data_IF_484221045112
#
_entry.id   IF_484221045112
#
_cell.length_a   1.000
_cell.length_b   1.000
_cell.length_c   1.000
_cell.angle_alpha   90.00
_cell.angle_beta   90.00
_cell.angle_gamma   90.00
#
_symmetry.space_group_name_H-M   'P 1'
#
loop_
_entity.id
_entity.type
_entity.pdbx_description
1 polymer ?
#
# COMPACT_ATOMS: atom_id res chain seq x y z
N UNK A 1 6.90 33.55 -4.61
CA UNK A 1 7.07 32.24 -4.64
C UNK A 1 6.63 31.70 -3.20
N UNK A 2 6.30 32.21 -2.47
CA UNK A 2 6.08 31.86 -0.78
C UNK A 2 3.72 31.91 -1.25
N UNK A 3 3.69 32.60 -1.70
CA UNK A 3 2.05 33.01 -2.07
C UNK A 3 1.57 31.85 -2.83
N UNK A 4 2.16 31.03 -4.20
CA UNK A 4 2.00 30.23 -4.99
C UNK A 4 2.15 28.67 -4.03
N UNK A 5 2.83 28.95 -3.00
CA UNK A 5 3.25 27.80 -2.01
C UNK A 5 2.02 27.51 -1.17
N UNK A 6 1.14 28.62 -0.65
CA UNK A 6 -0.28 28.38 0.08
C UNK A 6 -1.22 28.18 -1.09
N UNK A 7 -1.19 28.55 -2.44
CA UNK A 7 -2.45 28.35 -3.07
C UNK A 7 -2.61 26.85 -3.46
N UNK A 8 -0.91 26.18 -3.28
CA UNK A 8 -1.03 24.82 -4.28
C UNK A 8 -1.65 24.08 -2.85
N UNK A 9 -1.87 24.63 -1.43
CA UNK A 9 -2.20 23.58 -0.54
C UNK A 9 -3.37 23.19 -0.73
N UNK A 10 -4.20 21.98 -0.95
CA UNK A 10 -5.75 21.80 -1.11
C UNK A 10 -6.38 22.04 0.19
N UNK A 11 -5.54 22.27 1.40
CA UNK A 11 -6.20 22.54 2.69
C UNK A 11 -6.72 23.92 2.85
N UNK A 12 -6.42 24.84 2.10
CA UNK A 12 -6.90 26.18 2.28
C UNK A 12 -7.64 26.78 0.63
N UNK A 13 -8.61 27.76 1.13
CA UNK A 13 -9.49 28.53 0.43
C UNK A 13 -8.79 30.16 0.13
N UNK A 14 -7.80 30.69 -0.66
CA UNK A 14 -7.00 31.34 -0.31
C UNK A 14 -7.52 32.46 -1.40
N UNK A 15 -8.06 33.88 -1.03
CA UNK A 15 -9.08 35.05 -1.70
C UNK A 15 -7.52 36.01 -2.27
N UNK A 16 -7.58 36.28 -3.03
CA UNK A 16 -7.09 37.54 -4.13
C UNK A 16 -6.44 38.02 -2.83
N UNK A 17 -4.73 38.86 -3.04
CA UNK A 17 -4.77 38.96 -2.03
C UNK A 17 -4.86 40.86 -2.15
N UNK A 18 -5.44 41.18 -1.13
CA UNK A 18 -5.76 42.76 -0.81
C UNK A 18 -4.11 43.46 -0.69
N UNK A 19 -3.45 44.49 -1.60
CA UNK A 19 -2.57 45.13 -1.82
C UNK A 19 -2.84 46.38 -0.71
N UNK A 20 -2.32 46.66 0.61
CA UNK A 20 -2.31 48.04 1.01
C UNK A 20 -0.76 48.70 1.11
N UNK A 21 -1.18 49.99 0.39
CA UNK A 21 0.17 50.90 0.42
C UNK A 21 -0.03 51.34 1.94
N UNK A 22 0.95 51.58 2.70
CA UNK A 22 1.15 52.52 3.61
C UNK A 22 2.06 53.75 3.68
N UNK A 23 1.37 54.74 3.50
CA UNK A 23 2.73 56.29 3.17
C UNK A 23 3.46 56.22 3.93
N UNK A 24 2.99 56.11 5.67
CA UNK A 24 3.39 56.19 6.83
C UNK A 24 5.35 55.44 6.52
N UNK A 25 5.02 54.09 6.72
CA UNK A 25 6.24 52.96 6.49
C UNK A 25 6.86 53.32 5.21
N UNK A 26 6.54 53.36 3.75
CA UNK A 26 6.58 53.37 2.39
C UNK A 26 6.69 52.16 2.07
N UNK A 27 5.67 51.18 2.65
CA UNK A 27 5.78 49.51 2.48
C UNK A 27 4.25 49.26 1.76
N UNK A 28 4.22 48.01 1.12
CA UNK A 28 3.21 47.40 1.16
C UNK A 28 2.90 46.35 1.97
N UNK A 29 1.38 46.65 2.43
CA UNK A 29 0.69 45.57 3.32
C UNK A 29 0.21 44.80 2.09
N UNK A 30 0.47 43.33 2.37
CA UNK A 30 -0.40 41.98 1.93
C UNK A 30 -1.43 41.83 2.84
N UNK A 31 -2.71 41.83 2.53
CA UNK A 31 -3.32 41.05 3.27
C UNK A 31 -4.08 39.88 2.84
N UNK A 32 -3.84 38.68 3.30
CA UNK A 32 -4.24 37.03 2.38
C UNK A 32 -5.35 36.79 3.61
N UNK A 33 -6.59 36.61 2.84
CA UNK A 33 -7.86 35.62 4.13
C UNK A 33 -7.72 34.17 3.02
N UNK A 34 -7.51 33.59 3.91
CA UNK A 34 -7.64 32.23 3.95
C UNK A 34 -8.45 31.51 5.09
N UNK A 35 -9.12 30.91 4.56
CA UNK A 35 -10.28 30.08 4.88
C UNK A 35 -9.77 28.65 4.55
N UNK A 36 -10.43 27.40 5.93
CA UNK A 36 -9.98 26.16 5.95
C UNK A 36 -11.08 25.41 4.71
N UNK A 37 -10.90 24.43 3.76
CA UNK A 37 -11.59 23.99 2.60
C UNK A 37 -11.86 23.30 4.14
N UNK A 38 -12.98 22.03 3.40
CA UNK A 38 -14.50 21.19 3.88
C UNK A 38 -13.54 20.48 5.52
N UNK A 39 -13.90 20.61 5.91
CA UNK A 39 -13.26 20.13 7.49
C UNK A 39 -13.72 18.55 7.50
N UNK A 40 -14.83 17.69 6.97
CA UNK A 40 -14.90 16.54 6.93
C UNK A 40 -15.24 16.25 5.27
N UNK A 41 -14.61 14.98 4.76
CA UNK A 41 -14.65 14.71 3.61
C UNK A 41 -15.12 13.10 3.77
N UNK A 42 -16.24 12.53 2.69
CA UNK A 42 -16.72 11.17 3.01
C UNK A 42 -15.68 10.71 1.37
N UNK A 43 -15.28 9.31 1.65
CA UNK A 43 -14.74 8.66 1.07
C UNK A 43 -15.41 7.49 0.41
N UNK A 44 -15.93 6.99 -1.23
CA UNK A 44 -16.31 5.77 -1.42
C UNK A 44 -16.13 5.42 -2.13
N UNK A 45 -15.35 3.86 -2.41
CA UNK A 45 -15.04 3.18 -3.72
C UNK A 45 -15.17 2.04 -3.55
N UNK A 46 -14.42 1.14 -4.36
CA UNK A 46 -14.69 -0.43 -4.53
C UNK A 46 -14.04 -0.92 -5.72
N UNK A 47 -14.24 -2.03 -5.90
CA UNK A 47 -14.12 -3.24 -6.63
C UNK A 47 -14.28 -4.38 -7.06
N UNK A 48 -14.91 -4.40 -8.38
CA UNK A 48 -15.46 -5.70 -8.84
C UNK A 48 -14.40 -6.92 -9.32
N UNK A 49 -14.21 -7.83 -9.16
CA UNK A 49 -13.67 -8.45 -9.98
C UNK A 49 -13.78 -9.80 -10.33
N UNK A 50 -13.94 -10.33 -11.76
CA UNK A 50 -13.92 -12.02 -12.39
C UNK A 50 -13.58 -13.12 -11.11
N UNK A 51 -13.15 -12.97 -10.10
CA UNK A 51 -12.80 -13.28 -8.37
C UNK A 51 -13.05 -13.20 -8.07
N UNK A 52 -13.03 -13.82 -6.10
CA UNK A 52 -13.99 -13.55 -5.25
C UNK A 52 -13.42 -12.15 -4.34
N UNK A 53 -12.21 -11.27 -5.33
CA UNK A 53 -11.82 -10.31 -4.29
C UNK A 53 -12.18 -9.37 -4.80
N UNK A 54 -13.95 -9.23 -4.31
CA UNK A 54 -15.02 -8.12 -4.37
C UNK A 54 -14.77 -6.82 -3.23
N UNK A 55 -14.50 -5.80 -3.22
CA UNK A 55 -14.95 -5.28 -2.53
C UNK A 55 -15.52 -3.84 -2.56
N UNK A 56 -15.60 -3.48 -1.20
CA UNK A 56 -15.96 -1.89 -0.74
C UNK A 56 -15.54 -1.15 -0.04
N UNK A 57 -15.24 -0.01 -0.02
CA UNK A 57 -14.83 0.68 0.86
C UNK A 57 -15.81 1.85 1.21
N UNK A 58 -15.54 2.27 2.48
CA UNK A 58 -16.30 3.65 3.19
C UNK A 58 -15.02 4.33 4.16
N UNK A 59 -14.82 5.09 3.66
CA UNK A 59 -14.08 6.21 4.84
C UNK A 59 -14.51 7.23 4.83
N UNK A 60 -14.19 8.12 6.04
CA UNK A 60 -14.15 9.60 5.85
C UNK A 60 -12.51 9.95 6.65
N UNK A 61 -12.29 10.97 6.65
CA UNK A 61 -11.46 12.18 7.50
C UNK A 61 -12.19 13.24 7.33
N UNK A 62 -11.71 13.95 8.87
CA UNK A 62 -11.62 14.95 9.27
C UNK A 62 -10.75 15.97 9.63
N UNK A 63 -10.39 17.26 9.27
CA UNK A 63 -9.29 17.82 9.38
C UNK A 63 -9.66 19.55 9.92
N UNK A 64 -8.97 19.69 10.70
CA UNK A 64 -9.12 21.06 11.49
C UNK A 64 -7.62 21.61 11.68
N UNK A 65 -7.79 23.04 11.39
CA UNK A 65 -6.84 24.21 11.63
C UNK A 65 -6.77 25.06 12.78
N UNK A 66 -6.52 25.16 14.01
CA UNK A 66 -6.27 25.33 15.11
C UNK A 66 -5.41 26.27 15.14
N UNK A 67 -4.82 25.76 16.53
CA UNK A 67 -3.23 26.40 17.17
C UNK A 67 -2.35 25.09 16.59
N UNK A 68 -2.82 23.80 16.56
CA UNK A 68 -1.92 23.09 15.72
C UNK A 68 -3.18 22.12 14.31
N UNK A 69 -2.63 22.26 13.39
CA UNK A 69 -3.30 21.09 12.76
C UNK A 69 -3.72 19.54 13.32
N UNK A 70 -4.59 19.42 12.97
CA UNK A 70 -5.17 18.19 13.45
C UNK A 70 -6.06 17.29 12.33
N UNK A 71 -5.45 16.12 11.68
CA UNK A 71 -6.46 15.17 10.92
C UNK A 71 -6.48 13.86 11.18
N UNK A 72 -8.26 13.84 11.14
CA UNK A 72 -8.03 12.46 11.76
C UNK A 72 -9.09 11.37 10.62
N UNK A 73 -8.61 9.88 10.28
CA UNK A 73 -9.19 9.62 9.44
C UNK A 73 -9.82 7.96 10.13
N UNK A 74 -11.00 7.84 9.06
CA UNK A 74 -11.30 6.17 9.96
C UNK A 74 -11.68 5.80 8.43
N UNK A 75 -11.20 3.99 7.81
CA UNK A 75 -11.76 3.98 6.82
C UNK A 75 -11.48 2.08 6.73
N UNK A 76 -12.63 1.62 6.18
CA UNK A 76 -13.17 0.01 6.03
C UNK A 76 -12.99 -0.17 4.76
N UNK A 77 -12.29 -1.38 3.97
CA UNK A 77 -12.72 -2.42 3.47
C UNK A 77 -13.18 -3.50 3.80
N UNK A 78 -14.24 -3.67 3.11
CA UNK A 78 -15.15 -4.94 2.92
C UNK A 78 -15.66 -5.54 2.03
N UNK A 79 -15.27 -7.19 1.68
CA UNK A 79 -15.07 -8.08 0.80
C UNK A 79 -15.43 -9.34 1.51
N UNK A 80 -15.57 -10.17 -0.09
CA UNK A 80 -15.91 -11.79 1.38
C UNK A 80 -14.70 -12.03 1.85
N UNK A 81 -13.33 -12.25 1.20
CA UNK A 81 -12.18 -12.69 1.19
C UNK A 81 -11.37 -11.87 1.92
N UNK A 82 -11.48 -10.41 2.21
CA UNK A 82 -10.56 -9.29 2.72
C UNK A 82 -11.55 -8.40 3.70
N UNK A 83 -11.11 -7.87 4.14
CA UNK A 83 -11.79 -7.15 5.04
C UNK A 83 -10.23 -6.30 5.80
N UNK A 84 -10.43 -5.05 5.88
CA UNK A 84 -9.32 -4.35 6.39
C UNK A 84 -9.46 -2.85 6.73
N UNK A 85 -9.28 -2.40 7.67
CA UNK A 85 -9.69 -1.22 8.04
C UNK A 85 -8.43 -0.43 9.05
N UNK A 86 -8.67 0.96 8.96
CA UNK A 86 -7.50 1.87 9.95
C UNK A 86 -8.27 2.83 10.22
N UNK A 87 -7.85 3.21 11.72
CA UNK A 87 -8.67 4.55 12.31
C UNK A 87 -7.01 5.40 12.98
N UNK A 88 -6.97 6.00 12.33
CA UNK A 88 -6.01 7.49 13.13
C UNK A 88 -6.14 8.65 13.23
N UNK A 89 -5.08 9.27 13.43
CA UNK A 89 -5.15 10.96 12.86
C UNK A 89 -3.53 10.92 12.85
N UNK A 90 -2.99 12.46 12.49
CA UNK A 90 -2.08 12.75 12.41
C UNK A 90 -2.44 14.44 13.39
N UNK A 91 -1.53 15.14 13.71
CA UNK A 91 -1.38 16.29 14.61
C UNK A 91 0.03 17.19 14.23
N UNK A 92 0.22 18.09 13.43
CA UNK A 92 0.93 18.80 12.46
C UNK A 92 1.60 20.19 14.15
N UNK A 93 2.73 19.64 14.34
CA UNK A 93 3.14 21.17 15.27
C UNK A 93 4.58 21.86 14.62
N UNK A 94 4.74 22.58 15.31
CA UNK A 94 6.23 23.46 14.85
C UNK A 94 6.51 23.67 15.88
N UNK A 95 7.76 23.06 16.66
CA UNK A 95 9.08 23.24 17.01
C UNK A 95 9.99 24.41 16.86
N UNK A 96 11.44 24.01 16.27
CA UNK A 96 12.53 24.97 15.33
C UNK A 96 11.76 24.44 13.92
N UNK A 97 11.33 23.09 13.86
CA UNK A 97 10.76 22.98 12.39
C UNK A 97 9.65 22.33 12.26
N UNK A 98 9.03 22.49 11.31
CA UNK A 98 7.71 21.29 11.11
C UNK A 98 8.08 20.21 11.50
N UNK A 99 6.97 19.71 12.46
CA UNK A 99 7.15 17.77 12.74
C UNK A 99 5.48 18.11 12.41
N UNK A 100 5.18 16.20 12.21
CA UNK A 100 4.19 15.69 12.15
C UNK A 100 3.74 14.44 12.89
N UNK A 101 3.14 13.98 13.88
CA UNK A 101 3.22 13.22 14.62
C UNK A 101 1.53 11.95 14.23
N UNK A 102 2.16 11.44 13.55
CA UNK A 102 1.12 10.19 13.12
C UNK A 102 0.55 9.06 14.05
N UNK A 103 -0.54 8.52 14.25
CA UNK A 103 -0.66 7.95 14.80
C UNK A 103 -2.21 6.41 14.06
N UNK A 104 -1.97 5.59 14.21
CA UNK A 104 -3.51 4.67 13.83
C UNK A 104 -3.41 3.05 14.63
N UNK A 105 -4.80 2.56 14.42
CA UNK A 105 -4.89 1.38 14.41
C UNK A 105 -5.46 0.98 13.16
N UNK A 106 -4.72 -0.14 13.07
CA UNK A 106 -4.73 -0.59 11.71
C UNK A 106 -5.20 -2.17 11.75
N UNK A 107 -6.14 -3.03 11.31
CA UNK A 107 -6.30 -4.14 11.33
C UNK A 107 -6.88 -4.95 9.91
N UNK A 108 -6.21 -6.23 9.52
CA UNK A 108 -6.78 -7.23 8.78
C UNK A 108 -7.22 -8.04 8.62
N UNK A 109 -8.56 -8.82 7.97
CA UNK A 109 -8.72 -10.29 8.50
C UNK A 109 -8.59 -11.03 6.74
N UNK A 110 -7.87 -11.46 6.41
CA UNK A 110 -7.74 -12.29 5.11
C UNK A 110 -8.38 -13.89 5.28
N UNK A 111 -9.32 -13.98 4.32
CA UNK A 111 -9.74 -15.23 4.49
C UNK A 111 -9.65 -16.20 2.89
N UNK A 112 -8.93 -17.15 3.04
CA UNK A 112 -8.72 -17.91 1.64
C UNK A 112 -9.77 -19.26 1.62
N UNK A 113 -10.20 -19.45 1.20
CA UNK A 113 -10.11 -21.07 0.66
C UNK A 113 -9.93 -21.59 -0.54
N UNK A 114 -9.79 -22.86 -1.09
CA UNK A 114 -9.43 -23.45 -2.14
C UNK A 114 -10.30 -23.33 -3.15
N UNK A 115 -10.03 -22.63 -4.01
CA UNK A 115 -11.15 -22.41 -5.33
C UNK A 115 -11.19 -20.61 -5.46
N UNK A 116 -11.13 -20.21 -4.33
CA UNK A 116 -10.75 -18.83 -4.37
C UNK A 116 -9.45 -17.87 -5.29
N UNK A 117 -8.18 -18.88 -4.76
CA UNK A 117 -7.10 -18.34 -5.26
C UNK A 117 -6.97 -18.57 -7.11
N UNK A 118 -8.26 -18.57 -7.94
CA UNK A 118 -8.43 -18.97 -8.73
C UNK A 118 -6.83 -19.93 -9.53
N UNK A 119 -6.21 -20.37 -10.66
CA UNK A 119 -5.70 -21.03 -10.69
C UNK A 119 -3.91 -20.70 -10.17
N UNK A 120 -3.86 -19.86 -9.55
CA UNK A 120 -2.63 -19.16 -8.43
C UNK A 120 -2.81 -20.52 -7.60
N UNK A 121 -1.48 -21.26 -8.04
CA UNK A 121 -1.31 -22.30 -7.33
C UNK A 121 -1.51 -22.52 -5.70
N UNK A 122 -2.32 -23.43 -4.48
CA UNK A 122 -2.36 -22.89 -3.58
C UNK A 122 -0.60 -23.72 -2.91
N UNK A 123 -0.28 -22.95 -1.68
CA UNK A 123 0.52 -23.70 -1.28
C UNK A 123 0.40 -24.74 -0.36
N UNK A 124 1.55 -25.62 -0.88
CA UNK A 124 1.03 -27.33 -1.02
C UNK A 124 -0.29 -27.57 0.24
N UNK A 125 -0.73 -28.33 -0.54
CA UNK A 125 -1.66 -29.23 0.13
C UNK A 125 -2.65 -28.32 0.99
N UNK A 126 -3.33 -26.83 1.25
CA UNK A 126 -3.52 -26.31 2.13
C UNK A 126 -4.97 -26.00 1.46
N UNK A 127 -5.89 -26.08 2.02
CA UNK A 127 -7.62 -26.01 2.08
C UNK A 127 -8.24 -24.63 1.85
N UNK A 128 -7.47 -24.38 3.29
CA UNK A 128 -7.83 -22.40 3.30
C UNK A 128 -6.73 -22.11 4.71
N UNK A 129 -6.78 -20.99 4.05
CA UNK A 129 -5.69 -20.09 5.21
C UNK A 129 -6.42 -18.78 5.50
N UNK A 130 -6.44 -18.51 7.00
CA UNK A 130 -6.64 -16.84 7.53
C UNK A 130 -5.81 -16.42 7.86
N UNK A 131 -5.50 -15.22 7.63
CA UNK A 131 -4.54 -14.11 8.13
C UNK A 131 -5.31 -13.59 9.19
N UNK A 132 -5.35 -12.87 10.68
CA UNK A 132 -5.86 -11.89 11.38
C UNK A 132 -4.44 -10.99 11.66
N UNK A 133 -4.88 -9.92 11.65
CA UNK A 133 -3.32 -9.08 11.95
C UNK A 133 -3.87 -7.81 12.57
N UNK A 134 -3.12 -7.14 13.30
CA UNK A 134 -3.41 -5.87 14.04
C UNK A 134 -2.91 -5.43 15.20
N UNK A 135 -2.44 -4.14 14.52
CA UNK A 135 -1.38 -3.22 15.31
C UNK A 135 -1.60 -1.31 15.07
N UNK A 136 -0.93 -1.50 16.46
CA UNK A 136 -1.00 0.29 16.41
C UNK A 136 0.42 0.62 15.96
N UNK A 137 0.19 2.34 15.39
CA UNK A 137 1.28 2.76 14.82
C UNK A 137 1.48 3.77 14.64
N UNK A 138 3.04 4.45 15.41
CA UNK A 138 2.99 5.85 15.43
C UNK A 138 4.16 6.32 15.14
N UNK A 139 4.05 7.37 14.36
CA UNK A 139 4.96 7.84 13.27
C UNK A 139 5.42 9.49 13.61
N UNK A 140 7.24 9.64 13.50
CA UNK A 140 6.98 11.21 13.35
C UNK A 140 7.54 11.71 12.05
N UNK A 141 7.02 12.34 11.46
CA UNK A 141 7.28 12.64 10.30
C UNK A 141 8.05 14.13 10.03
N UNK A 142 9.18 14.17 9.54
CA UNK A 142 9.57 15.91 9.89
C UNK A 142 9.89 15.93 7.49
N UNK A 143 9.18 17.09 7.23
CA UNK A 143 9.82 17.60 5.74
C UNK A 143 11.42 17.85 5.65
N UNK A 144 11.72 17.49 4.51
CA UNK A 144 13.46 17.68 4.63
C UNK A 144 13.54 18.78 3.07
N UNK A 145 12.85 18.99 2.59
CA UNK A 145 11.96 19.96 1.78
C UNK A 145 10.67 20.11 1.12
N UNK A 146 10.42 20.76 0.22
CA UNK A 146 8.59 20.99 -0.05
C UNK A 146 8.24 19.46 -0.62
N UNK A 147 9.30 18.77 -1.01
CA UNK A 147 8.92 17.46 -1.68
C UNK A 147 8.88 16.05 -1.56
N UNK A 148 10.00 16.67 -0.24
CA UNK A 148 10.88 14.99 0.47
C UNK A 148 10.43 15.20 2.09
N UNK A 149 10.16 14.25 2.42
CA UNK A 149 9.98 14.18 4.27
C UNK A 149 10.89 12.80 4.34
N UNK A 150 11.17 13.36 5.84
CA UNK A 150 11.95 11.87 6.70
C UNK A 150 10.61 11.16 7.80
N UNK A 151 10.78 10.15 7.77
CA UNK A 151 9.91 9.49 8.99
C UNK A 151 10.59 8.17 9.31
N UNK A 152 10.13 8.62 11.29
CA UNK A 152 10.62 7.11 11.75
C UNK A 152 9.34 6.88 12.37
N UNK A 153 8.92 5.70 12.36
CA UNK A 153 7.94 4.78 12.65
C UNK A 153 8.18 3.66 13.28
N UNK A 154 6.89 3.42 14.71
CA UNK A 154 6.90 2.53 15.43
C UNK A 154 6.11 1.33 15.23
N UNK A 155 5.71 0.25 15.17
CA UNK A 155 4.77 -0.71 15.32
C UNK A 155 4.68 -1.45 16.16
N UNK A 156 3.36 -2.12 16.87
CA UNK A 156 3.47 -2.66 18.08
C UNK A 156 2.19 -3.74 17.63
N UNK A 157 1.94 -4.88 17.30
CA UNK A 157 0.93 -6.25 17.30
C UNK A 157 1.09 -7.05 17.26
N UNK A 158 0.10 -7.73 16.43
CA UNK A 158 -0.05 -8.86 16.57
C UNK A 158 -0.62 -9.87 15.02
N UNK A 159 0.04 -10.84 14.60
CA UNK A 159 -0.78 -11.61 13.37
C UNK A 159 -0.80 -12.65 13.49
N UNK A 160 -1.81 -13.40 13.26
CA UNK A 160 -2.35 -15.05 13.26
C UNK A 160 -2.83 -15.63 11.87
N UNK A 161 -1.82 -16.43 11.82
CA UNK A 161 -2.40 -17.26 10.67
C UNK A 161 -2.96 -18.85 10.88
N UNK A 162 -4.07 -19.01 10.42
CA UNK A 162 -4.76 -19.99 10.74
C UNK A 162 -4.60 -20.83 9.09
N UNK A 163 -4.50 -22.31 9.11
CA UNK A 163 -4.52 -23.14 7.94
C UNK A 163 -4.72 -24.66 8.17
N UNK A 164 -5.64 -25.03 7.11
CA UNK A 164 -5.92 -26.37 7.47
C UNK A 164 -4.34 -27.10 6.44
N UNK A 165 -4.10 -28.30 7.03
CA UNK A 165 -3.07 -29.10 6.52
C UNK A 165 -4.23 -30.12 6.25
N UNK A 166 -4.28 -30.30 4.98
CA UNK A 166 -4.56 -31.73 4.34
C UNK A 166 -4.26 -32.75 4.67
N UNK A 167 -4.39 -33.61 5.56
CA UNK A 167 -3.45 -35.01 5.64
C UNK A 167 -4.77 -36.15 5.10
N UNK A 168 -4.37 -36.76 4.17
CA UNK A 168 -5.68 -37.86 3.54
C UNK A 168 -5.91 -38.59 4.20
N UNK A 169 -7.81 -38.25 4.70
CA UNK A 169 -8.24 -39.35 5.86
C UNK A 169 -7.85 -38.46 7.46
N UNK A 170 -7.88 -37.77 7.26
CA UNK A 170 -7.96 -37.28 8.59
C UNK A 170 -9.34 -36.30 8.84
N UNK A 171 -10.00 -35.76 9.55
CA UNK A 171 -10.16 -34.42 9.65
C UNK A 171 -9.82 -33.30 9.44
N UNK A 172 -9.88 -32.30 8.98
CA UNK A 172 -9.02 -30.90 8.56
C UNK A 172 -9.08 -30.46 10.38
N UNK A 173 -7.53 -30.64 10.30
CA UNK A 173 -6.86 -29.81 11.60
C UNK A 173 -6.27 -28.46 11.22
N UNK A 174 -6.21 -27.93 12.16
CA UNK A 174 -6.24 -26.23 11.49
C UNK A 174 -4.79 -25.74 12.41
N UNK A 175 -3.34 -26.10 11.94
CA UNK A 175 -2.35 -25.13 12.58
C UNK A 175 -2.45 -23.99 12.64
N UNK A 176 -1.63 -23.18 13.83
CA UNK A 176 -2.23 -21.95 14.13
C UNK A 176 -0.76 -21.30 14.54
N UNK A 177 -0.21 -20.43 13.79
CA UNK A 177 1.10 -19.76 14.15
C UNK A 177 0.53 -18.11 14.59
N UNK A 178 0.88 -17.78 16.08
CA UNK A 178 0.64 -16.15 16.08
C UNK A 178 2.20 -15.58 16.09
N UNK A 179 2.12 -14.87 15.60
CA UNK A 179 3.62 -13.68 15.77
C UNK A 179 2.94 -12.35 16.24
N UNK A 180 3.49 -12.23 17.89
CA UNK A 180 3.32 -10.99 18.60
C UNK A 180 4.44 -10.03 18.23
N UNK A 181 4.67 -8.69 17.68
CA UNK A 181 5.93 -8.13 17.11
C UNK A 181 5.95 -6.60 18.07
N UNK A 182 7.16 -6.12 17.65
CA UNK A 182 7.28 -4.75 17.37
C UNK A 182 8.41 -4.44 16.64
N UNK A 183 8.33 -3.50 15.68
CA UNK A 183 8.89 -3.01 14.08
C UNK A 183 9.78 -1.66 14.40
N UNK A 184 10.27 -0.99 14.01
CA UNK A 184 10.76 0.37 13.36
C UNK A 184 10.96 0.28 12.25
N UNK A 185 10.50 1.64 11.98
CA UNK A 185 10.68 2.62 9.99
C UNK A 185 11.43 3.38 9.88
N UNK A 186 12.63 3.43 9.53
CA UNK A 186 13.22 4.77 9.02
C UNK A 186 12.68 4.93 7.88
N UNK A 187 12.19 6.05 7.12
CA UNK A 187 11.64 6.09 6.08
C UNK A 187 11.90 7.34 4.99
N UNK A 188 12.71 7.85 3.63
CA UNK A 188 12.56 9.09 3.47
C UNK A 188 12.22 8.54 2.04
N UNK A 189 11.52 9.48 2.04
CA UNK A 189 10.78 9.93 0.56
C UNK A 189 10.31 10.93 -0.06
N UNK A 190 10.61 11.26 -1.54
CA UNK A 190 9.85 12.48 -2.10
C UNK A 190 8.98 11.66 -3.17
N UNK A 191 7.91 12.77 -3.20
CA UNK A 191 6.87 12.40 -4.12
C UNK A 191 6.82 13.83 -4.75
N UNK A 192 6.38 13.93 -5.81
CA UNK A 192 6.07 14.84 -7.04
C UNK A 192 5.21 14.07 -8.18
N UNK A 193 4.32 13.39 -7.83
CA UNK A 193 3.24 12.71 -8.55
C UNK A 193 2.48 14.01 -8.79
N UNK A 194 1.55 13.88 -9.76
CA UNK A 194 0.48 14.42 -10.11
C UNK A 194 -1.07 14.04 -9.58
N UNK A 195 -1.06 13.17 -9.36
CA UNK A 195 -2.27 11.74 -8.80
C UNK A 195 -1.57 10.77 -7.78
N UNK A 196 -2.69 10.35 -7.12
CA UNK A 196 -2.60 9.30 -6.20
C UNK A 196 -2.99 7.73 -7.11
N UNK A 197 -3.52 7.61 -7.79
CA UNK A 197 -4.19 6.85 -8.43
C UNK A 197 -3.47 6.90 -9.98
N UNK A 198 -2.97 6.04 -10.93
CA UNK A 198 -3.04 6.57 -12.34
C UNK A 198 -2.11 7.49 -12.62
N UNK A 199 -0.84 8.04 -12.07
CA UNK A 199 -0.74 9.19 -12.12
C UNK A 199 0.54 9.41 -13.80
N UNK A 200 0.31 10.34 -14.18
CA UNK A 200 0.71 10.51 -15.94
C UNK A 200 2.54 11.39 -15.45
N UNK A 201 2.06 12.30 -14.17
CA UNK A 201 3.52 12.97 -14.58
C UNK A 201 4.42 13.03 -13.11
N UNK A 202 5.88 12.91 -12.85
CA UNK A 202 6.09 13.38 -11.33
C UNK A 202 7.33 11.96 -11.24
N UNK A 203 7.64 11.97 -10.16
CA UNK A 203 8.24 11.05 -9.57
C UNK A 203 8.34 10.41 -8.13
N UNK A 204 8.26 9.76 -7.86
CA UNK A 204 8.10 8.78 -6.47
C UNK A 204 9.31 8.15 -6.25
N UNK A 205 10.20 8.32 -5.15
CA UNK A 205 11.17 7.66 -5.11
C UNK A 205 11.37 7.95 -3.01
N UNK A 206 11.33 5.89 -2.51
CA UNK A 206 11.59 5.96 -1.79
C UNK A 206 12.91 5.14 -1.24
N UNK A 207 13.37 5.60 0.22
CA UNK A 207 14.39 4.16 0.55
C UNK A 207 13.64 4.34 2.29
N UNK A 208 13.80 2.72 2.52
CA UNK A 208 13.21 2.52 3.94
C UNK A 208 14.16 1.43 4.22
N UNK A 209 14.42 1.31 5.52
CA UNK A 209 14.87 0.63 6.71
C UNK A 209 13.92 0.02 7.55
N UNK A 210 13.71 -1.17 7.95
CA UNK A 210 12.76 -2.02 9.01
C UNK A 210 13.80 -2.76 9.67
N UNK A 211 13.56 -2.86 10.95
CA UNK A 211 13.64 -3.65 12.25
C UNK A 211 12.64 -4.33 12.54
N UNK A 212 12.23 -5.53 12.59
CA UNK A 212 11.46 -6.51 13.67
C UNK A 212 11.79 -7.20 14.43
N UNK A 213 11.23 -7.31 15.53
CA UNK A 213 11.58 -8.10 16.71
C UNK A 213 10.33 -8.69 17.22
N UNK A 214 10.13 -9.71 17.45
CA UNK A 214 8.85 -10.68 18.38
C UNK A 214 9.21 -11.64 18.74
N UNK A 215 8.14 -12.44 18.61
CA UNK A 215 7.97 -14.02 19.43
C UNK A 215 6.78 -14.99 18.74
N UNK A 216 7.47 -15.73 17.79
CA UNK A 216 6.60 -16.91 17.10
C UNK A 216 5.74 -17.68 18.25
N UNK A 217 4.97 -17.95 18.10
CA UNK A 217 4.13 -19.41 18.82
C UNK A 217 3.52 -19.89 17.64
N UNK A 218 3.98 -20.72 17.28
CA UNK A 218 3.22 -22.07 16.97
C UNK A 218 2.34 -23.35 17.83
N UNK A 219 1.22 -23.66 17.31
CA UNK A 219 0.54 -24.84 17.56
C UNK A 219 -0.36 -25.43 16.66
N UNK A 220 0.66 -26.69 16.60
CA UNK A 220 0.08 -28.04 15.40
C UNK A 220 -1.28 -28.54 15.84
N UNK A 221 -1.76 -28.59 14.54
CA UNK A 221 -3.32 -29.55 14.60
C UNK A 221 -3.18 -30.57 14.85
N UNK A 222 -2.54 -31.29 15.38
CA UNK A 222 -2.44 -33.27 15.61
C UNK A 222 -2.05 -32.77 16.96
N UNK A 223 -3.31 -33.52 17.25
CA UNK A 223 -3.44 -34.04 19.39
C UNK A 223 -2.05 -35.03 19.35
N UNK A 224 -0.95 -35.00 20.18
CA UNK A 224 -0.55 -36.21 20.85
C UNK A 224 0.81 -35.94 20.49
N UNK A 225 1.78 -35.70 19.08
CA UNK A 225 3.29 -35.75 19.29
C UNK A 225 3.57 -34.49 18.61
N UNK A 226 3.42 -33.22 18.70
CA UNK A 226 4.27 -32.38 18.28
C UNK A 226 4.01 -31.20 19.67
N UNK A 227 5.21 -30.66 20.10
CA UNK A 227 5.05 -29.88 21.35
C UNK A 227 4.48 -28.30 20.73
N UNK A 228 4.28 -27.33 21.35
CA UNK A 228 4.21 -25.93 20.64
C UNK A 228 5.27 -25.43 20.91
N UNK A 229 5.82 -24.90 19.55
CA UNK A 229 6.65 -24.32 19.70
C UNK A 229 6.84 -22.55 19.99
N UNK A 230 7.76 -22.38 20.15
CA UNK A 230 7.62 -21.20 20.77
C UNK A 230 9.58 -20.46 20.36
N UNK A 231 9.99 -19.58 19.45
CA UNK A 231 10.70 -19.25 19.24
C UNK A 231 10.98 -17.26 19.18
N UNK A 232 12.05 -16.55 19.80
CA UNK A 232 12.14 -15.02 19.19
C UNK A 232 12.89 -14.93 17.55
N UNK A 233 11.70 -13.85 17.78
CA UNK A 233 12.51 -14.02 15.73
C UNK A 233 12.77 -12.15 15.69
N UNK A 234 13.81 -12.00 15.32
CA UNK A 234 13.85 -10.91 14.26
C UNK A 234 15.17 -10.25 12.97
N UNK A 235 14.65 -9.18 12.45
CA UNK A 235 15.34 -9.38 11.15
C UNK A 235 15.71 -7.73 11.11
N UNK A 236 16.16 -7.93 10.14
CA UNK A 236 16.47 -6.58 9.19
C UNK A 236 16.42 -6.14 7.95
N UNK A 237 15.43 -5.37 7.25
CA UNK A 237 14.97 -5.23 5.71
C UNK A 237 15.36 -3.86 5.27
N UNK A 238 15.54 -3.79 4.15
CA UNK A 238 15.53 -2.55 3.28
C UNK A 238 14.70 -2.30 1.82
N UNK A 239 14.15 -1.21 1.33
CA UNK A 239 13.51 -1.33 0.55
C UNK A 239 13.68 0.21 -0.49
N UNK A 240 13.82 -0.21 -1.48
CA UNK A 240 13.82 0.90 -2.56
C UNK A 240 12.37 1.31 -3.25
N UNK A 241 11.90 1.93 -4.09
CA UNK A 241 11.03 2.16 -4.79
C UNK A 241 11.20 3.49 -5.27
N UNK A 242 11.02 3.27 -6.97
CA UNK A 242 11.01 4.50 -7.94
C UNK A 242 10.05 4.44 -8.50
N UNK A 243 9.20 4.91 -9.01
CA UNK A 243 8.85 5.10 -9.83
C UNK A 243 8.94 6.77 -10.80
N UNK A 244 8.55 6.95 -11.73
CA UNK A 244 8.93 7.41 -12.70
C UNK A 244 7.45 7.85 -14.29
N UNK A 245 7.08 8.99 -14.23
CA UNK A 245 6.10 9.14 -15.31
C UNK A 245 6.27 10.85 -15.99
N UNK A 246 6.70 10.12 -17.20
CA UNK A 246 6.47 11.60 -17.76
C UNK A 246 6.35 11.35 -19.44
N UNK A 247 5.62 12.89 -19.77
CA UNK A 247 5.08 12.82 -21.58
C UNK A 247 6.57 13.01 -22.40
N UNK A 248 6.15 12.50 -23.48
CA UNK A 248 7.57 12.65 -24.66
C UNK A 248 7.24 13.90 -25.14
N UNK A 249 7.97 13.87 -25.12
CA UNK A 249 8.08 15.80 -26.22
C UNK A 249 7.65 15.64 -27.55
N UNK A 250 6.60 16.58 -28.15
CA UNK A 250 6.33 16.16 -29.27
C UNK A 250 5.12 15.41 -29.13
N UNK A 251 4.56 14.81 -28.35
CA UNK A 251 3.31 13.58 -28.81
C UNK A 251 2.48 13.77 -27.24
N UNK A 252 1.49 14.59 -27.15
CA UNK A 252 0.37 15.00 -26.47
C UNK A 252 -0.60 13.62 -26.28
N UNK A 253 -0.93 12.62 -27.27
CA UNK A 253 -1.22 11.78 -26.61
C UNK A 253 -1.11 10.48 -25.89
N UNK A 254 0.56 10.55 -25.94
CA UNK A 254 1.38 9.80 -24.86
C UNK A 254 2.22 9.78 -24.38
N UNK A 255 2.01 9.14 -23.14
CA UNK A 255 3.26 9.21 -21.68
C UNK A 255 3.46 7.78 -21.22
N UNK A 256 4.91 7.98 -20.61
CA UNK A 256 5.35 6.94 -20.43
C UNK A 256 5.78 6.54 -18.61
N UNK A 257 5.65 5.75 -17.83
CA UNK A 257 6.04 5.51 -16.79
C UNK A 257 7.01 4.45 -16.82
N UNK A 258 8.16 4.02 -15.80
CA UNK A 258 8.31 3.03 -15.42
C UNK A 258 8.18 3.06 -13.64
N UNK A 259 8.42 1.63 -12.99
CA UNK A 259 8.85 1.72 -11.67
C UNK A 259 10.06 0.71 -11.38
N UNK A 260 10.85 0.62 -10.40
CA UNK A 260 11.58 -0.17 -9.78
C UNK A 260 11.25 -0.43 -8.18
N UNK A 261 11.41 -1.83 -7.81
CA UNK A 261 10.98 -2.29 -6.86
C UNK A 261 12.30 -3.11 -6.10
N UNK A 262 12.91 -2.61 -5.53
CA UNK A 262 13.85 -3.84 -4.97
C UNK A 262 13.56 -3.91 -3.14
N UNK A 263 13.89 -5.05 -2.78
CA UNK A 263 13.44 -5.47 -1.53
C UNK A 263 15.23 -6.41 -1.13
N UNK A 264 15.59 -5.88 0.01
CA UNK A 264 16.47 -7.15 0.88
C UNK A 264 15.73 -7.28 2.36
N UNK A 265 15.97 -8.28 2.77
CA UNK A 265 15.63 -8.51 3.99
C UNK A 265 16.64 -9.65 4.70
N UNK A 266 16.62 -9.55 5.70
CA UNK A 266 17.42 -11.19 6.71
C UNK A 266 16.42 -11.95 7.35
N UNK A 267 14.92 -12.09 7.06
CA UNK A 267 13.10 -12.62 7.09
C UNK A 267 14.14 -14.06 7.96
N UNK A 268 13.54 -14.59 8.91
CA UNK A 268 13.86 -15.86 8.94
C UNK A 268 12.67 -16.86 8.47
N UNK A 269 13.09 -17.80 8.36
CA UNK A 269 11.76 -19.17 8.60
C UNK A 269 10.79 -19.32 9.92
N UNK A 270 9.75 -19.03 9.45
CA UNK A 270 8.99 -19.74 10.41
C UNK A 270 9.11 -20.85 10.84
N UNK A 271 8.06 -21.43 11.65
CA UNK A 271 7.95 -23.15 12.05
C UNK A 271 7.36 -23.69 10.63
N UNK A 272 6.77 -23.23 10.21
CA UNK A 272 6.08 -23.32 8.60
C UNK A 272 6.43 -22.46 7.75
N UNK A 273 6.25 -23.26 6.12
CA UNK A 273 6.06 -22.62 5.16
C UNK A 273 5.26 -21.77 4.66
N UNK A 274 3.93 -21.92 4.73
CA UNK A 274 2.78 -21.09 5.22
C UNK A 274 2.59 -20.03 5.84
N UNK A 275 3.12 -19.90 7.15
CA UNK A 275 3.64 -18.63 8.01
C UNK A 275 4.67 -17.86 7.41
N UNK A 276 5.63 -18.45 6.84
CA UNK A 276 6.81 -17.88 6.21
C UNK A 276 6.59 -16.95 4.65
N UNK A 277 5.58 -17.51 4.58
CA UNK A 277 5.18 -17.51 2.90
C UNK A 277 4.14 -15.27 3.51
N UNK A 278 3.38 -15.99 4.17
CA UNK A 278 2.27 -15.06 4.42
C UNK A 278 3.00 -13.94 5.02
N UNK A 279 4.27 -13.97 5.76
CA UNK A 279 5.20 -12.91 6.28
C UNK A 279 6.38 -11.91 5.28
N UNK A 280 6.34 -12.75 4.34
CA UNK A 280 7.51 -11.88 3.37
C UNK A 280 6.91 -10.72 2.43
N UNK A 281 7.63 -10.01 1.71
CA UNK A 281 7.54 -9.13 1.02
C UNK A 281 6.62 -9.34 -0.02
N UNK A 282 5.50 -8.56 -0.76
CA UNK A 282 5.15 -9.07 -1.56
C UNK A 282 5.47 -7.40 -2.63
N UNK A 283 5.64 -8.18 -4.36
CA UNK A 283 5.38 -7.36 -5.49
C UNK A 283 3.72 -7.02 -5.83
N UNK A 284 3.54 -6.20 -6.08
CA UNK A 284 2.51 -5.55 -6.12
C UNK A 284 2.03 -3.99 -6.75
N UNK A 285 2.60 -4.20 -8.32
CA UNK A 285 1.92 -3.19 -8.62
C UNK A 285 1.19 -2.67 -9.52
N UNK A 286 -0.01 -3.52 -9.93
CA UNK A 286 -1.09 -3.10 -9.74
C UNK A 286 -2.07 -3.44 -8.73
N UNK A 287 -3.47 -2.94 -8.89
CA UNK A 287 -4.78 -2.72 -8.07
C UNK A 287 -5.21 -4.15 -7.48
N UNK A 288 -5.60 -5.20 -8.85
CA UNK A 288 -5.80 -6.28 -8.81
C UNK A 288 -4.74 -6.98 -8.21
N UNK A 289 -3.22 -7.01 -8.01
CA UNK A 289 -2.17 -7.65 -6.85
C UNK A 289 -2.09 -7.13 -5.57
N UNK A 290 -2.73 -5.91 -5.52
CA UNK A 290 -2.81 -5.67 -4.09
C UNK A 290 -3.60 -6.03 -3.36
N UNK A 291 -4.85 -6.28 -3.58
CA UNK A 291 -6.34 -6.79 -2.98
C UNK A 291 -6.02 -9.21 -3.15
N UNK A 292 -5.15 -9.48 -3.68
CA UNK A 292 -5.07 -10.86 -3.91
C UNK A 292 -3.73 -11.25 -3.50
N UNK A 293 -3.92 -12.45 -2.53
CA UNK A 293 -3.00 -13.37 -2.08
C UNK A 293 -2.32 -13.58 -3.18
N UNK A 294 -0.91 -13.57 -3.31
CA UNK A 294 -0.39 -14.50 -4.57
C UNK A 294 0.77 -14.88 -4.33
N UNK A 295 1.37 -16.14 -3.61
CA UNK A 295 2.52 -16.26 -3.30
C UNK A 295 3.91 -16.31 -3.97
N UNK A 296 3.15 -16.65 -5.69
CA UNK A 296 4.58 -16.77 -6.38
C UNK A 296 5.24 -15.05 -6.80
N UNK A 297 4.55 -14.15 -5.85
CA UNK A 297 4.96 -12.58 -6.17
C UNK A 297 5.78 -12.39 -4.76
N UNK A 298 6.08 -13.46 -3.59
CA UNK A 298 6.54 -12.97 -2.29
C UNK A 298 7.80 -14.03 -2.26
N UNK A 299 8.96 -12.63 -2.07
CA UNK A 299 10.18 -13.48 -1.46
C UNK A 299 10.80 -12.58 -0.58
N UNK A 300 11.76 -13.50 0.13
CA UNK A 300 12.56 -12.29 0.61
C UNK A 300 13.74 -11.86 0.40
N UNK A 301 13.79 -11.71 -0.78
CA UNK A 301 14.76 -10.82 -1.32
C UNK A 301 14.38 -10.53 -2.59
N UNK A 302 14.08 -9.63 -3.68
CA UNK A 302 13.96 -9.42 -5.01
C UNK A 302 14.02 -7.98 -5.43
N UNK A 303 14.21 -8.20 -6.37
CA UNK A 303 14.20 -7.23 -7.71
C UNK A 303 13.14 -6.90 -8.90
N UNK A 304 12.35 -5.97 -8.66
CA UNK A 304 11.35 -5.71 -9.49
C UNK A 304 11.00 -4.72 -10.48
N UNK A 305 10.81 -4.63 -11.49
CA UNK A 305 10.16 -3.33 -11.71
C UNK A 305 9.56 -3.32 -13.31
N UNK A 306 8.71 -2.37 -14.15
CA UNK A 306 8.21 -2.38 -15.16
C UNK A 306 7.87 -1.36 -15.68
N UNK A 307 6.97 -1.32 -16.82
CA UNK A 307 7.08 -0.44 -18.33
C UNK A 307 5.59 -0.21 -18.05
N UNK A 308 5.09 1.39 -17.79
CA UNK A 308 4.10 1.53 -18.30
C UNK A 308 3.37 2.94 -19.61
N UNK A 309 3.72 2.18 -20.25
CA UNK A 309 3.17 3.20 -21.74
C UNK A 309 1.48 3.70 -21.20
N UNK A 310 1.53 4.49 -21.38
CA UNK A 310 0.05 5.07 -21.64
C UNK A 310 -0.69 6.29 -22.42
N UNK A 311 -1.52 5.93 -23.32
CA UNK A 311 -2.40 6.43 -24.30
C UNK A 311 -3.44 7.05 -24.08
N UNK A 312 -3.50 8.67 -24.46
CA UNK A 312 -4.43 9.13 -24.63
C UNK A 312 -5.50 9.22 -25.60
N UNK A 313 -6.78 8.62 -24.66
CA UNK A 313 -7.82 8.55 -25.76
C UNK A 313 -8.66 9.62 -26.38
N UNK A 314 -9.36 10.36 -24.93
CA UNK A 314 -10.37 11.30 -24.66
C UNK A 314 -9.33 12.12 -23.99
N UNK A 315 -10.53 13.17 -23.58
CA UNK A 315 -9.81 14.30 -21.83
C UNK A 315 -10.36 13.57 -21.07
N UNK A 316 -9.03 13.34 -19.94
CA UNK A 316 -9.80 12.34 -18.84
C UNK A 316 -10.03 10.79 -18.86
N UNK A 317 -9.63 10.37 -20.37
CA UNK A 317 -9.91 8.96 -20.47
C UNK A 317 -8.70 8.16 -21.46
N UNK A 318 -8.06 7.50 -20.92
CA UNK A 318 -7.18 6.98 -21.78
C UNK A 318 -6.79 5.25 -21.47
N UNK A 319 -5.97 4.55 -22.44
CA UNK A 319 -5.46 3.32 -22.32
C UNK A 319 -3.98 3.37 -21.49
N UNK A 320 -4.26 2.46 -20.30
CA UNK A 320 -2.75 2.26 -19.59
C UNK A 320 -2.35 0.69 -19.65
N UNK A 321 -1.09 0.72 -20.30
CA UNK A 321 -0.61 -0.53 -20.71
C UNK A 321 0.24 -1.01 -19.15
N UNK A 322 0.54 -2.14 -18.82
CA UNK A 322 1.52 -2.19 -17.86
C UNK A 322 2.11 -3.60 -18.34
N UNK A 323 3.77 -3.76 -17.91
CA UNK A 323 4.68 -4.82 -18.23
C UNK A 323 5.59 -4.39 -16.83
N UNK A 324 5.59 -5.90 -16.33
CA UNK A 324 6.45 -5.71 -14.82
C UNK A 324 6.97 -7.42 -14.96
N UNK A 325 7.84 -7.17 -14.21
CA UNK A 325 8.69 -8.23 -14.32
C UNK A 325 9.59 -8.27 -12.81
N UNK A 326 9.75 -9.28 -12.29
CA UNK A 326 10.30 -9.56 -10.49
C UNK A 326 11.29 -10.52 -10.75
N UNK A 327 12.71 -10.44 -10.57
CA UNK A 327 13.19 -11.58 -9.96
C UNK A 327 13.54 -11.19 -8.66
N UNK A 328 12.90 -13.02 -7.96
CA UNK A 328 12.67 -13.18 -6.59
C UNK A 328 14.09 -14.22 -6.36
N UNK A 329 14.66 -14.02 -5.41
CA UNK A 329 15.70 -14.97 -4.36
C UNK A 329 15.34 -15.67 -3.74
N UNK A 330 14.69 -16.96 -3.68
CA UNK A 330 13.94 -17.28 -3.07
C UNK A 330 14.49 -18.97 -2.56
N UNK A 331 15.65 -18.61 -1.63
CA UNK A 331 16.40 -19.54 -0.87
C UNK A 331 15.37 -20.95 -0.35
N UNK A 332 14.84 -21.91 -1.15
CA UNK A 332 14.31 -22.73 -0.73
C UNK A 332 13.04 -23.00 -0.25
N UNK A 333 12.06 -21.62 -1.09
CA UNK A 333 10.86 -21.84 -1.26
C UNK A 333 10.64 -22.49 -2.69
N UNK A 334 9.03 -22.93 -2.91
CA UNK A 334 8.47 -23.21 -4.00
C UNK A 334 8.83 -22.40 -5.42
N UNK A 335 8.97 -22.37 -6.62
CA UNK A 335 8.06 -21.43 -7.43
C UNK A 335 9.45 -20.90 -8.28
N UNK A 336 9.11 -20.80 -9.37
CA UNK A 336 10.20 -20.10 -10.29
C UNK A 336 10.73 -18.72 -9.97
N UNK A 337 11.90 -18.39 -10.58
CA UNK A 337 12.80 -17.15 -9.83
C UNK A 337 12.27 -16.16 -10.72
N UNK A 338 11.81 -16.09 -11.82
CA UNK A 338 10.96 -14.93 -12.48
C UNK A 338 9.68 -14.97 -12.90
N UNK A 339 8.99 -13.96 -12.37
CA UNK A 339 8.02 -13.81 -12.50
C UNK A 339 7.53 -12.42 -13.58
N UNK A 340 6.07 -13.05 -13.95
CA UNK A 340 5.82 -11.42 -15.07
C UNK A 340 4.05 -11.14 -14.90
N UNK A 341 3.79 -9.37 -14.88
CA UNK A 341 2.92 -9.16 -14.95
C UNK A 341 2.33 -8.53 -15.76
N UNK A 342 1.35 -8.87 -16.51
CA UNK A 342 0.82 -7.85 -17.13
C UNK A 342 -0.26 -7.09 -17.49
N UNK A 343 -0.26 -6.00 -17.62
CA UNK A 343 -1.97 -5.54 -17.26
C UNK A 343 -2.64 -4.36 -18.80
N UNK A 344 -3.60 -4.19 -19.17
CA UNK A 344 -4.50 -3.70 -19.65
C UNK A 344 -5.30 -2.64 -18.91
N UNK A 345 -5.42 -1.32 -19.33
CA UNK A 345 -6.22 -0.44 -17.93
C UNK A 345 -7.05 0.94 -18.78
N UNK A 346 -8.43 0.45 -19.26
CA UNK A 346 -8.82 2.24 -19.12
C UNK A 346 -9.18 2.45 -18.34
N UNK A 347 -9.37 3.33 -18.19
CA UNK A 347 -9.39 4.65 -17.20
C UNK A 347 -9.36 5.97 -17.40
N UNK A 348 -10.74 5.91 -16.89
CA UNK A 348 -11.47 8.06 -16.51
C UNK A 348 -11.15 8.60 -15.29
N UNK A 349 -10.82 9.67 -15.24
CA UNK A 349 -11.04 10.65 -14.19
C UNK A 349 -12.09 10.83 -14.03
N UNK A 350 -13.00 10.80 -12.93
CA UNK A 350 -13.80 11.43 -12.41
C UNK A 350 -13.61 12.32 -11.44
N UNK A 351 -14.43 13.73 -11.22
CA UNK A 351 -14.69 14.33 -10.02
C UNK A 351 -14.24 13.77 -8.69
N UNK A 352 -15.15 12.62 -8.34
CA UNK A 352 -15.12 11.88 -7.42
C UNK A 352 -14.50 10.27 -7.30
N UNK A 353 -13.26 10.58 -8.09
CA UNK A 353 -11.82 9.05 -8.17
C UNK A 353 -11.69 8.60 -9.36
N UNK A 354 -10.64 7.95 -9.64
CA UNK A 354 -10.94 7.17 -11.01
C UNK A 354 -11.56 6.29 -11.57
N UNK A 355 -12.10 6.11 -12.46
CA UNK A 355 -13.29 4.68 -12.15
C UNK A 355 -12.17 3.59 -13.48
N UNK A 356 -11.83 1.90 -13.60
CA UNK A 356 -10.63 1.74 -13.87
C UNK A 356 -11.60 0.39 -14.18
N UNK A 357 -11.39 -0.47 -16.11
CA UNK A 357 -11.59 -1.06 -16.11
C UNK A 357 -10.55 -1.63 -16.87
N UNK A 358 -9.63 -2.76 -15.85
CA UNK A 358 -8.38 -3.45 -16.06
C UNK A 358 -8.44 -4.99 -16.09
N UNK A 359 -7.77 -5.21 -17.46
CA UNK A 359 -7.53 -6.94 -17.60
C UNK A 359 -6.11 -7.40 -17.10
N UNK A 360 -6.05 -8.08 -15.86
CA UNK A 360 -4.38 -8.30 -15.56
C UNK A 360 -4.07 -9.92 -15.82
N UNK A 361 -2.96 -10.37 -15.86
CA UNK A 361 -2.41 -11.49 -16.60
C UNK A 361 -0.73 -11.84 -15.70
N UNK A 362 -1.03 -12.82 -15.04
CA UNK A 362 0.27 -13.16 -14.23
C UNK A 362 1.05 -14.57 -14.69
N UNK A 363 0.91 -14.66 -16.03
CA UNK A 363 1.62 -15.93 -16.22
C UNK A 363 1.40 -15.53 -17.98
N UNK A 364 2.76 -15.44 -18.45
CA UNK A 364 2.85 -15.18 -19.84
C UNK A 364 2.63 -16.71 -20.75
N UNK A 365 2.88 -17.83 -20.20
CA UNK A 365 2.46 -19.22 -20.87
C UNK A 365 1.46 -19.67 -21.09
N UNK A 366 0.09 -19.30 -19.72
CA UNK A 366 -1.14 -19.86 -19.56
C UNK A 366 -2.33 -18.44 -19.99
N UNK A 367 -3.02 -18.50 -20.96
CA UNK A 367 -4.28 -18.00 -21.24
C UNK A 367 -5.28 -18.45 -20.06
N UNK A 368 -4.97 -18.88 -18.83
CA UNK A 368 -6.15 -18.76 -17.76
C UNK A 368 -5.83 -18.30 -16.27
N UNK A 369 -4.95 -17.65 -16.28
CA UNK A 369 -5.04 -16.84 -15.51
C UNK A 369 -4.70 -15.09 -16.06
N UNK A 370 -5.87 -15.15 -16.38
CA UNK A 370 -6.37 -13.26 -16.68
C UNK A 370 -7.40 -13.49 -15.66
N UNK A 371 -7.70 -11.61 -15.17
CA UNK A 371 -8.40 -11.30 -14.02
C UNK A 371 -8.80 -9.70 -14.81
N UNK A 372 -10.30 -10.04 -15.21
CA UNK A 372 -10.96 -8.59 -15.11
C UNK A 372 -11.03 -7.60 -13.86
N UNK A 373 -11.01 -6.94 -13.88
CA UNK A 373 -11.27 -5.70 -12.31
C UNK A 373 -11.62 -4.47 -12.95
N UNK A 374 -13.06 -4.17 -12.25
CA UNK A 374 -13.61 -2.86 -12.35
C UNK A 374 -13.29 -2.09 -11.29
N UNK A 375 -12.67 -0.94 -10.88
CA UNK A 375 -12.38 -0.23 -9.51
C UNK A 375 -13.04 0.98 -9.82
N UNK A 376 -13.21 1.72 -8.75
CA UNK A 376 -14.47 2.69 -8.65
C UNK A 376 -13.37 3.53 -7.53
N UNK A 377 -13.42 5.01 -7.48
CA UNK A 377 -13.06 5.77 -6.33
C UNK A 377 -11.25 5.37 -6.00
N UNK A 378 -11.18 6.22 -5.04
CA UNK A 378 -9.89 6.01 -4.39
C UNK A 378 -9.70 4.34 -3.57
N UNK A 379 -9.17 3.41 -3.66
CA UNK A 379 -8.64 2.43 -3.17
C UNK A 379 -7.37 2.97 -1.78
N UNK A 380 -7.90 2.97 -1.54
CA UNK A 380 -6.28 3.42 -0.59
C UNK A 380 -6.27 2.08 0.74
N UNK A 381 -5.38 1.20 0.18
CA UNK A 381 -5.10 -0.12 1.24
C UNK A 381 -4.08 0.54 2.07
N UNK A 382 -4.56 -0.40 3.28
CA UNK A 382 -4.43 -0.33 4.22
C UNK A 382 -2.89 -0.84 4.46
N UNK A 383 -1.97 0.08 4.80
CA UNK A 383 -0.42 -0.87 5.56
C UNK A 383 -0.36 -2.25 5.81
N UNK A 384 0.86 -2.51 5.73
CA UNK A 384 0.74 -4.02 5.68
C UNK A 384 1.74 -3.88 7.62
N UNK A 385 1.48 -4.61 8.33
CA UNK A 385 2.25 -4.62 9.49
C UNK A 385 3.60 -4.79 9.83
N UNK A 386 3.84 -5.38 8.48
CA UNK A 386 5.87 -5.99 7.56
C UNK A 386 6.20 -4.84 7.68
N UNK A 387 5.64 -3.93 7.10
CA UNK A 387 6.12 -2.61 6.70
C UNK A 387 7.16 -2.27 5.03
N UNK A 388 6.63 -3.73 4.23
CA UNK A 388 6.94 -3.55 3.22
C UNK A 388 6.46 -3.26 2.53
#
# INVERSE_FOLDING_TARGET
DDFFSVIGNDEFSVEYPEFRYDPLRERYSVKLKMSARENLRFLIGGNISSTAFNQAFIGFDYHTIRRVSQWAFAGIYIGPTYATGSLGGRTDFYLWKPFSLDYSYNFEVLNLRHGNFGNLTPIDNTKSVKNNQGFLSIGLTMPLTHNSLASLRFNGGQQAYRYDTAVPGTDPNTDLTRFSFFGTKLEIARNTLDKILYPRRGSEISLSGIYITGRERHKPAEFGRKRSFNAHREWFGAKFQWNRYFDLPGCKWFSFGFNIDAVWTTHPRFQTETATLMSLPAYQPVVHSQMAFMPDYRAKNFLAGGLMPTFDLLPNFFLRTGFYAMYRDNRGLPGEKMQYITEASFVYHTPIGPVSLSLTKYDLKSWHNMYLTFNFGYAIFAPSGHFY
#
